data_IF_498267337311
#
_entry.id   IF_498267337311
#
_cell.length_a   1.000
_cell.length_b   1.000
_cell.length_c   1.000
_cell.angle_alpha   90.00
_cell.angle_beta   90.00
_cell.angle_gamma   90.00
#
_symmetry.space_group_name_H-M   'P 1'
#
loop_
_entity.id
_entity.type
_entity.pdbx_description
1 polymer ?
#
# COMPACT_ATOMS: atom_id res chain seq x y z
N UNK A 1 -35.02 31.47 -1.82
CA UNK A 1 -33.18 31.70 -0.46
C UNK A 1 -33.38 31.33 0.73
N UNK A 2 -33.36 29.31 0.59
CA UNK A 2 -33.06 28.94 2.47
C UNK A 2 -31.97 27.88 1.89
N UNK A 3 -31.28 27.82 2.62
CA UNK A 3 -30.52 28.84 3.73
C UNK A 3 -29.11 27.76 3.82
N UNK A 4 -27.80 28.64 3.47
CA UNK A 4 -26.31 28.13 3.87
C UNK A 4 -26.32 27.26 4.76
N UNK A 5 -26.26 25.82 4.66
CA UNK A 5 -25.73 24.98 5.49
C UNK A 5 -24.39 25.21 6.02
N UNK A 6 -23.95 25.86 7.44
CA UNK A 6 -22.95 26.31 8.02
C UNK A 6 -22.67 24.69 8.34
N UNK A 7 -22.25 23.80 7.61
CA UNK A 7 -21.47 22.06 7.93
C UNK A 7 -20.88 22.60 8.67
N UNK A 8 -20.41 22.26 9.95
CA UNK A 8 -19.92 21.72 10.81
C UNK A 8 -19.29 20.41 10.29
N UNK A 9 -18.65 19.98 9.88
CA UNK A 9 -17.67 18.57 9.57
C UNK A 9 -17.62 18.10 10.48
N UNK A 10 -18.51 17.11 10.86
CA UNK A 10 -18.75 16.13 11.83
C UNK A 10 -17.51 15.18 11.40
N UNK A 11 -17.08 14.77 12.26
CA UNK A 11 -15.91 13.61 12.32
C UNK A 11 -16.58 12.42 12.59
N UNK A 12 -17.75 11.60 11.95
CA UNK A 12 -18.45 10.65 12.59
C UNK A 12 -19.03 10.30 10.80
N UNK A 13 -18.64 9.93 9.72
CA UNK A 13 -19.25 9.17 8.74
C UNK A 13 -19.40 7.56 8.95
N UNK A 14 -20.59 7.28 9.24
CA UNK A 14 -20.86 6.02 9.40
C UNK A 14 -20.08 5.14 8.22
N UNK A 15 -19.58 4.26 8.48
CA UNK A 15 -18.59 3.00 7.92
C UNK A 15 -19.31 2.56 7.07
N UNK A 16 -20.50 2.64 6.65
CA UNK A 16 -21.24 1.55 5.22
C UNK A 16 -20.42 1.24 4.89
N UNK A 17 -19.34 1.73 4.27
CA UNK A 17 -18.19 1.41 3.16
C UNK A 17 -16.92 1.17 3.27
N UNK A 18 -16.66 1.80 4.73
CA UNK A 18 -15.53 1.53 5.04
C UNK A 18 -15.09 -0.16 5.48
N UNK A 19 -14.12 -0.81 4.84
CA UNK A 19 -13.54 -1.50 5.85
C UNK A 19 -12.34 -1.57 6.85
N UNK A 20 -11.92 -2.22 7.37
CA UNK A 20 -10.61 -2.73 8.54
C UNK A 20 -9.99 -3.31 7.52
N UNK A 21 -8.58 -3.20 6.64
CA UNK A 21 -7.51 -4.01 6.53
C UNK A 21 -6.92 -4.32 7.19
N UNK A 22 -6.41 -5.59 7.45
CA UNK A 22 -5.40 -5.60 8.29
C UNK A 22 -4.73 -6.17 8.06
N UNK A 23 -3.52 -5.80 8.11
CA UNK A 23 -1.96 -6.11 6.94
C UNK A 23 -0.97 -6.08 7.65
N UNK A 24 0.06 -7.53 7.40
CA UNK A 24 1.57 -7.36 7.82
C UNK A 24 2.23 -7.19 6.35
N UNK A 25 3.63 -6.20 6.76
CA UNK A 25 4.42 -6.15 5.54
C UNK A 25 5.65 -6.15 6.34
N UNK A 26 6.20 -7.17 5.44
CA UNK A 26 7.78 -7.06 5.12
C UNK A 26 8.66 -6.90 4.54
N UNK A 27 9.81 -5.94 5.09
CA UNK A 27 10.99 -6.07 4.53
C UNK A 27 11.70 -6.89 4.17
N UNK A 28 11.89 -7.12 2.33
CA UNK A 28 13.08 -8.06 2.12
C UNK A 28 14.37 -7.20 1.53
N UNK A 29 15.04 -8.81 1.87
CA UNK A 29 16.65 -8.28 0.85
C UNK A 29 16.59 -8.97 -0.33
N UNK A 30 15.85 -9.70 -0.88
CA UNK A 30 15.67 -10.53 -1.89
C UNK A 30 14.73 -10.73 -2.43
N UNK A 31 13.97 -11.41 -3.58
CA UNK A 31 12.95 -11.84 -4.23
C UNK A 31 13.08 -13.23 -2.80
N UNK A 32 11.73 -13.86 -2.66
CA UNK A 32 11.56 -14.87 -1.65
C UNK A 32 12.26 -16.20 -2.41
N UNK A 33 12.68 -17.02 -1.94
CA UNK A 33 12.89 -18.50 -2.72
C UNK A 33 11.77 -19.27 -3.89
N UNK A 34 12.31 -19.23 -5.02
CA UNK A 34 11.38 -19.57 -6.01
C UNK A 34 10.43 -18.47 -6.54
N UNK A 35 10.29 -17.26 -6.46
CA UNK A 35 10.11 -16.56 -6.96
C UNK A 35 10.90 -15.43 -7.93
N UNK A 36 10.58 -15.25 -9.40
CA UNK A 36 11.28 -14.90 -10.93
C UNK A 36 10.78 -13.91 -10.80
N UNK A 37 11.57 -13.05 -11.29
CA UNK A 37 11.06 -11.40 -12.11
C UNK A 37 10.05 -11.66 -13.23
N UNK A 38 10.01 -12.29 -14.25
CA UNK A 38 9.57 -12.97 -14.93
C UNK A 38 8.41 -13.74 -15.21
N UNK A 39 7.71 -13.88 -13.67
CA UNK A 39 7.18 -14.68 -13.06
C UNK A 39 6.15 -13.74 -13.50
N UNK A 40 4.57 -14.55 -13.06
CA UNK A 40 3.33 -13.62 -13.55
C UNK A 40 3.09 -12.99 -12.78
N UNK A 41 2.27 -11.45 -13.15
CA UNK A 41 2.72 -10.37 -12.22
C UNK A 41 1.72 -8.76 -12.41
N UNK A 42 0.92 -8.16 -11.25
CA UNK A 42 0.15 -6.99 -11.93
C UNK A 42 1.53 -5.96 -11.79
N UNK A 43 1.45 -5.11 -12.94
CA UNK A 43 1.68 -3.89 -12.93
C UNK A 43 0.35 -2.74 -12.56
N UNK A 44 1.32 -2.13 -11.43
CA UNK A 44 0.98 -1.46 -10.65
C UNK A 44 1.64 0.22 -10.98
N UNK A 45 0.59 1.20 -10.85
CA UNK A 45 1.03 2.77 -10.83
C UNK A 45 -0.01 3.12 -9.89
N UNK A 46 0.29 4.25 -8.58
CA UNK A 46 -0.91 4.30 -7.87
C UNK A 46 -0.59 6.06 -7.85
N UNK A 47 -1.16 6.82 -8.24
CA UNK A 47 -0.73 8.30 -7.75
C UNK A 47 -1.50 8.77 -6.21
N UNK A 48 -0.24 8.83 -5.94
CA UNK A 48 -1.19 9.57 -4.39
C UNK A 48 -1.63 11.48 -4.51
N UNK A 49 -2.53 11.73 -3.97
CA UNK A 49 -3.14 12.60 -4.61
C UNK A 49 -2.90 13.91 -3.22
N UNK A 50 -1.77 15.16 -3.58
CA UNK A 50 -1.19 15.65 -2.63
C UNK A 50 -2.59 16.55 -1.29
N UNK A 51 -1.78 16.64 -0.55
CA UNK A 51 -2.61 17.19 0.76
C UNK A 51 -4.23 16.28 0.87
N UNK A 52 -4.72 15.21 0.31
CA UNK A 52 -5.57 14.28 0.66
C UNK A 52 -5.61 12.88 1.03
N UNK A 53 -6.17 12.21 1.21
CA UNK A 53 -5.81 10.64 1.84
C UNK A 53 -6.49 9.63 0.42
N UNK A 54 -6.63 10.03 -0.92
CA UNK A 54 -7.12 9.81 -2.21
C UNK A 54 -5.58 9.47 -2.76
N UNK A 55 -6.03 8.27 -3.61
CA UNK A 55 -5.54 7.38 -4.35
C UNK A 55 -5.95 6.84 -5.75
N UNK A 56 -5.56 7.75 -6.96
CA UNK A 56 -6.16 6.82 -8.06
C UNK A 56 -5.04 5.79 -8.49
N UNK A 57 -5.45 4.50 -8.80
CA UNK A 57 -4.61 3.36 -8.83
C UNK A 57 -4.97 3.02 -10.20
N UNK A 58 -4.14 2.30 -11.22
CA UNK A 58 -3.61 1.87 -12.63
C UNK A 58 -3.24 0.75 -12.28
N UNK A 59 -4.02 -0.48 -12.61
CA UNK A 59 -3.49 -1.57 -12.38
C UNK A 59 -3.27 -2.70 -13.90
N UNK A 60 -2.91 -3.59 -14.06
CA UNK A 60 -2.81 -4.97 -15.27
C UNK A 60 -1.92 -5.50 -14.92
N UNK A 61 -2.65 -7.05 -15.13
CA UNK A 61 -1.98 -7.79 -15.19
C UNK A 61 -1.12 -8.50 -16.55
N UNK A 62 0.02 -8.78 -16.41
CA UNK A 62 0.85 -8.76 -17.65
C UNK A 62 0.00 -9.78 -18.73
N UNK A 63 -0.45 -10.87 -18.32
CA UNK A 63 -0.89 -12.00 -19.54
C UNK A 63 -2.15 -11.84 -19.95
N UNK A 64 -3.13 -10.92 -19.47
CA UNK A 64 -4.45 -10.80 -19.61
C UNK A 64 -4.37 -9.34 -20.51
N UNK A 65 -3.00 -8.80 -20.13
CA UNK A 65 -3.24 -6.83 -20.59
C UNK A 65 -4.55 -6.31 -20.10
N UNK A 66 -5.37 -7.24 -19.27
CA UNK A 66 -6.79 -6.01 -18.95
C UNK A 66 -6.67 -5.19 -17.27
N UNK A 67 -7.03 -3.93 -17.98
CA UNK A 67 -6.63 -3.00 -16.95
C UNK A 67 -7.41 -2.82 -15.61
N UNK A 68 -7.65 -2.47 -14.55
CA UNK A 68 -8.24 -2.40 -13.02
C UNK A 68 -7.95 -0.82 -12.82
N UNK A 69 -8.88 0.05 -12.76
CA UNK A 69 -8.56 1.67 -12.60
C UNK A 69 -9.91 1.23 -11.24
N UNK A 70 -8.94 2.16 -10.48
CA UNK A 70 -9.87 2.65 -8.91
C UNK A 70 -9.26 3.80 -7.98
N UNK A 71 -10.52 4.39 -7.51
CA UNK A 71 -10.13 5.55 -6.82
C UNK A 71 -10.01 5.12 -5.19
N UNK A 72 -9.28 5.34 -4.54
CA UNK A 72 -9.20 4.71 -3.24
C UNK A 72 -8.73 5.47 -2.24
N UNK A 73 -9.52 5.66 -1.04
CA UNK A 73 -9.31 6.59 0.08
C UNK A 73 -8.25 5.73 1.42
N UNK A 74 -7.54 5.68 1.81
CA UNK A 74 -7.20 5.18 3.21
C UNK A 74 -6.41 6.06 3.96
N UNK A 75 -7.12 5.44 5.63
CA UNK A 75 -6.30 6.05 6.78
C UNK A 75 -5.97 5.10 8.15
N UNK A 76 -5.15 5.12 8.58
CA UNK A 76 -4.85 4.65 9.95
C UNK A 76 -5.69 5.62 11.27
N UNK A 77 -6.37 4.47 11.95
CA UNK A 77 -7.34 4.39 13.08
C UNK A 77 -6.36 5.66 13.51
N UNK A 78 -6.87 6.36 15.01
CA UNK A 78 -6.49 6.52 15.60
C UNK A 78 -6.43 6.01 17.28
N UNK A 79 -5.32 5.83 18.17
CA UNK A 79 -4.29 6.25 18.10
C UNK A 79 -3.37 5.12 16.55
N UNK A 80 -2.27 5.44 16.32
CA UNK A 80 -1.71 5.40 15.20
C UNK A 80 -1.13 4.05 14.97
N UNK A 81 -1.87 2.93 14.12
CA UNK A 81 -1.42 1.38 14.12
C UNK A 81 -1.20 1.17 12.41
N UNK A 82 0.03 0.87 12.04
CA UNK A 82 -0.29 0.82 10.33
C UNK A 82 0.00 -0.17 9.64
N UNK A 83 -0.41 -0.98 10.80
CA UNK A 83 -0.92 -2.43 10.30
C UNK A 83 -2.76 -2.76 10.05
N UNK A 84 -3.23 -1.69 10.87
CA UNK A 84 -4.41 -1.44 10.47
C UNK A 84 -4.81 -0.57 9.79
N UNK A 85 -5.27 -0.43 8.71
CA UNK A 85 -5.96 0.85 7.58
C UNK A 85 -7.65 0.87 7.78
N UNK A 86 -8.27 1.74 7.91
CA UNK A 86 -9.91 1.88 7.34
C UNK A 86 -9.56 2.23 5.76
N UNK A 87 -10.22 1.72 4.68
CA UNK A 87 -10.45 1.70 3.14
C UNK A 87 -11.55 1.90 2.57
N UNK A 88 -11.77 2.59 1.74
CA UNK A 88 -12.41 2.51 0.71
C UNK A 88 -12.09 3.01 -0.19
N UNK A 89 -12.67 2.01 -1.66
CA UNK A 89 -12.38 1.74 -3.14
C UNK A 89 -13.61 1.79 -3.58
N UNK A 90 -13.38 2.13 -4.88
CA UNK A 90 -14.58 2.68 -5.98
C UNK A 90 -13.60 2.00 -7.04
N UNK A 91 -14.29 1.59 -8.10
CA UNK A 91 -14.06 0.93 -9.33
C UNK A 91 -14.26 1.99 -10.49
N UNK A 92 -13.39 2.16 -11.24
CA UNK A 92 -13.73 3.41 -12.17
C UNK A 92 -13.56 2.37 -13.92
N UNK A 93 -14.45 3.37 -14.47
CA UNK A 93 -14.21 3.00 -15.95
C UNK A 93 -13.00 3.91 -16.50
N UNK A 94 -12.82 3.64 -17.69
CA UNK A 94 -11.56 4.67 -18.10
C UNK A 94 -11.78 6.13 -17.92
N UNK A 95 -13.14 6.80 -18.54
CA UNK A 95 -13.77 8.27 -18.38
C UNK A 95 -13.63 8.71 -17.37
N UNK A 96 -13.78 8.00 -16.09
CA UNK A 96 -13.73 8.40 -14.62
C UNK A 96 -12.17 8.60 -14.31
N UNK A 97 -11.63 7.69 -14.66
CA UNK A 97 -9.95 8.01 -14.32
C UNK A 97 -9.25 8.87 -14.90
N UNK A 98 -9.66 8.70 -16.12
CA UNK A 98 -9.44 10.38 -17.30
C UNK A 98 -9.15 11.21 -16.72
N UNK A 99 -10.76 11.95 -16.19
CA UNK A 99 -11.41 13.03 -15.46
C UNK A 99 -10.60 13.03 -14.27
N UNK A 100 -9.97 12.14 -13.59
CA UNK A 100 -9.72 12.17 -11.92
C UNK A 100 -7.77 12.50 -12.01
N UNK A 101 -7.38 12.30 -12.89
CA UNK A 101 -5.99 12.07 -13.34
C UNK A 101 -5.57 13.07 -13.88
N UNK A 102 -6.59 14.43 -13.32
CA UNK A 102 -6.13 15.88 -13.23
C UNK A 102 -5.40 16.39 -11.91
N UNK A 103 -5.68 15.82 -10.92
CA UNK A 103 -5.22 15.83 -9.60
C UNK A 103 -3.72 15.74 -10.05
N UNK A 104 -2.54 16.82 -9.09
CA UNK A 104 -1.08 16.59 -8.80
C UNK A 104 -1.51 15.62 -7.52
N UNK A 105 -0.27 14.57 -8.14
CA UNK A 105 0.39 13.56 -6.87
C UNK A 105 1.48 13.09 -7.21
N UNK A 106 1.76 12.41 -6.23
CA UNK A 106 3.29 11.67 -6.12
C UNK A 106 2.89 10.05 -6.60
N UNK A 107 3.34 10.00 -7.42
CA UNK A 107 3.46 8.33 -8.21
C UNK A 107 4.40 7.12 -7.77
N UNK A 108 3.61 5.85 -7.26
CA UNK A 108 4.58 4.80 -7.17
C UNK A 108 4.13 3.97 -8.00
N UNK A 109 5.30 3.35 -8.52
CA UNK A 109 5.45 2.54 -9.50
C UNK A 109 5.71 0.75 -9.24
N UNK A 110 5.63 0.27 -9.44
CA UNK A 110 5.35 -1.59 -8.60
C UNK A 110 5.18 -2.51 -9.31
N UNK A 111 5.98 -3.50 -9.84
CA UNK A 111 5.45 -4.83 -10.06
C UNK A 111 4.97 -5.74 -8.75
N UNK A 112 3.45 -6.08 -8.67
CA UNK A 112 3.17 -7.24 -7.60
C UNK A 112 2.80 -8.49 -7.99
N UNK A 113 3.92 -9.29 -7.44
CA UNK A 113 4.00 -10.83 -8.03
C UNK A 113 2.86 -11.16 -6.51
N UNK A 114 2.29 -12.61 -7.12
CA UNK A 114 1.51 -13.50 -6.34
C UNK A 114 2.44 -14.53 -5.55
N UNK A 115 2.42 -14.76 -4.18
CA UNK A 115 3.64 -15.46 -3.64
C UNK A 115 2.40 -16.68 -2.75
N UNK A 116 3.47 -17.71 -2.48
CA UNK A 116 2.49 -18.60 -1.93
C UNK A 116 3.46 -19.45 -0.73
N UNK A 117 3.65 -19.03 0.19
CA UNK A 117 4.44 -20.18 1.27
C UNK A 117 4.07 -20.08 2.33
N UNK A 118 3.84 -22.24 2.50
CA UNK A 118 3.12 -22.27 3.96
C UNK A 118 1.86 -22.32 4.06
N UNK A 119 1.32 -22.25 2.36
CA UNK A 119 -0.64 -21.80 2.83
C UNK A 119 -0.67 -20.68 2.42
N UNK A 120 -0.36 -19.52 3.12
CA UNK A 120 -0.52 -18.31 2.64
C UNK A 120 -0.10 -17.57 1.59
N UNK A 121 -0.80 -16.63 1.53
CA UNK A 121 -0.97 -15.92 0.16
C UNK A 121 0.24 -14.38 0.66
N UNK A 122 1.04 -14.20 -0.37
CA UNK A 122 1.61 -13.06 -0.04
C UNK A 122 1.42 -12.07 -1.55
N UNK A 123 1.50 -10.31 -1.10
CA UNK A 123 1.91 -9.69 -2.28
C UNK A 123 3.36 -9.40 -2.21
N UNK A 124 4.25 -9.52 -3.31
CA UNK A 124 5.21 -9.66 -3.07
C UNK A 124 5.68 -8.35 -3.96
N UNK A 125 5.65 -6.89 -3.42
CA UNK A 125 6.07 -5.66 -4.38
C UNK A 125 7.01 -5.42 -4.69
N UNK A 126 7.56 -5.32 -5.49
CA UNK A 126 9.18 -4.74 -6.50
C UNK A 126 8.75 -3.56 -7.04
N UNK A 127 9.33 -2.44 -6.02
CA UNK A 127 9.32 -1.30 -6.46
C UNK A 127 10.27 -0.40 -7.56
N UNK A 128 9.86 0.04 -8.50
CA UNK A 128 10.34 0.97 -9.93
C UNK A 128 10.51 1.98 -9.18
N UNK A 129 11.41 3.00 -10.17
CA UNK A 129 11.58 4.48 -9.90
C UNK A 129 12.04 4.55 -8.99
N UNK A 130 11.88 5.76 -8.00
CA UNK A 130 12.45 6.38 -6.88
C UNK A 130 12.65 5.49 -6.01
N UNK A 131 11.86 4.69 -6.04
CA UNK A 131 11.88 3.39 -5.07
C UNK A 131 12.40 1.99 -5.47
N UNK A 132 12.87 1.98 -6.65
CA UNK A 132 13.71 0.90 -7.32
C UNK A 132 14.98 -0.06 -6.19
N UNK A 133 14.69 -0.72 -6.16
CA UNK A 133 15.27 -2.17 -4.83
C UNK A 133 14.68 -2.16 -3.57
N UNK A 134 13.92 -1.22 -3.75
CA UNK A 134 12.58 -1.64 -2.32
C UNK A 134 11.73 -2.69 -2.56
N UNK A 135 11.51 -3.59 -2.22
CA UNK A 135 11.20 -5.22 -2.12
C UNK A 135 10.22 -5.35 -0.84
N UNK A 136 8.75 -4.94 -0.59
CA UNK A 136 8.24 -5.62 0.25
C UNK A 136 6.79 -6.68 0.19
N UNK A 137 6.85 -7.41 1.16
CA UNK A 137 5.87 -8.70 1.50
C UNK A 137 4.80 -8.42 2.00
N UNK A 138 3.44 -8.64 1.22
CA UNK A 138 2.75 -7.83 2.19
C UNK A 138 1.79 -9.04 2.15
N UNK A 139 0.92 -9.30 3.55
CA UNK A 139 -0.05 -10.51 3.85
C UNK A 139 -1.30 -9.95 4.60
N UNK A 140 -2.60 -10.25 4.24
CA UNK A 140 -4.13 -9.40 4.56
C UNK A 140 -4.37 -10.75 5.77
N UNK A 141 -5.12 -9.93 6.63
CA UNK A 141 -6.03 -11.26 7.74
C UNK A 141 -7.21 -10.38 8.09
N UNK A 142 -8.41 -11.91 8.17
CA UNK A 142 -9.64 -11.86 8.62
C UNK A 142 -9.94 -11.03 10.03
N UNK A 143 -8.79 -11.29 10.61
CA UNK A 143 -9.24 -11.17 12.31
C UNK A 143 -7.71 -10.23 13.36
N UNK A 144 -7.94 -9.50 14.03
CA UNK A 144 -6.74 -8.86 14.62
C UNK A 144 -6.19 -9.66 14.87
N UNK A 145 -6.85 -11.39 15.78
CA UNK A 145 -5.61 -12.02 16.85
C UNK A 145 -4.86 -12.97 15.78
N UNK A 146 -5.20 -13.29 14.38
CA UNK A 146 -4.78 -13.76 13.85
C UNK A 146 -3.70 -13.26 12.89
N UNK A 147 -4.04 -11.81 12.86
CA UNK A 147 -2.90 -10.88 12.41
C UNK A 147 -1.50 -10.78 13.78
N UNK A 148 -1.98 -10.23 14.91
CA UNK A 148 -0.86 -10.27 15.80
C UNK A 148 -0.02 -11.69 16.29
N UNK A 149 -1.01 -12.60 16.33
CA UNK A 149 -0.29 -14.29 16.52
C UNK A 149 0.43 -14.82 15.43
N UNK A 150 0.62 -13.89 13.71
CA UNK A 150 1.09 -14.51 12.67
C UNK A 150 2.80 -14.03 13.27
N UNK A 151 3.48 -15.66 13.04
CA UNK A 151 5.18 -15.76 12.94
C UNK A 151 5.70 -14.97 11.61
N UNK A 152 6.54 -14.34 11.90
CA UNK A 152 7.55 -13.14 10.85
C UNK A 152 7.83 -15.05 10.27
N UNK A 153 7.55 -14.50 8.67
CA UNK A 153 8.10 -15.72 7.77
C UNK A 153 9.55 -15.67 7.26
N UNK A 154 10.29 -16.66 6.95
CA UNK A 154 11.66 -16.82 7.11
C UNK A 154 12.14 -15.93 6.25
N UNK A 155 11.76 -16.05 5.10
CA UNK A 155 12.14 -15.06 4.04
C UNK A 155 12.48 -13.29 4.29
N UNK A 156 11.73 -13.20 5.32
CA UNK A 156 11.25 -11.56 5.84
C UNK A 156 12.80 -11.16 6.33
N UNK A 157 13.14 -10.31 5.83
CA UNK A 157 14.26 -9.02 6.66
C UNK A 157 13.96 -8.58 8.22
N UNK A 158 12.99 -7.71 7.93
CA UNK A 158 12.30 -6.88 9.12
C UNK A 158 10.59 -6.90 8.58
N UNK A 159 10.33 -6.86 9.94
CA UNK A 159 8.63 -6.45 9.86
C UNK A 159 8.78 -5.19 10.72
N UNK A 160 8.10 -4.52 9.30
CA UNK A 160 7.60 -2.85 9.27
C UNK A 160 6.27 -2.80 9.38
N UNK A 161 5.22 -3.38 9.55
CA UNK A 161 3.39 -3.61 9.26
C UNK A 161 3.16 -2.09 10.06
N UNK A 162 4.07 -1.80 11.54
CA UNK A 162 3.90 -0.85 12.30
C UNK A 162 4.70 0.50 12.05
N UNK A 163 5.34 0.60 10.83
CA UNK A 163 6.46 1.64 10.41
C UNK A 163 5.46 2.44 9.48
N UNK A 164 5.13 3.80 10.05
CA UNK A 164 4.80 4.63 8.73
C UNK A 164 5.34 5.05 7.74
N UNK A 165 6.86 4.33 7.85
CA UNK A 165 7.61 5.26 6.28
C UNK A 165 7.37 3.99 5.38
N UNK A 166 6.99 3.25 6.11
CA UNK A 166 6.52 1.76 4.87
C UNK A 166 5.05 1.87 4.36
N UNK A 167 4.66 2.73 4.40
CA UNK A 167 3.18 2.52 4.21
C UNK A 167 3.13 3.48 3.01
N UNK A 168 2.03 3.40 1.61
CA UNK A 168 2.04 3.74 0.45
C UNK A 168 2.38 4.81 0.15
N UNK A 169 1.17 6.13 1.30
CA UNK A 169 1.57 7.25 1.90
C UNK A 169 2.61 8.03 1.71
N UNK A 170 3.53 7.39 2.92
CA UNK A 170 4.75 7.75 2.90
C UNK A 170 5.77 8.22 1.68
N UNK A 171 5.55 6.60 1.30
CA UNK A 171 6.79 5.91 0.17
C UNK A 171 6.32 7.12 -0.81
N UNK A 172 5.33 7.30 -1.54
CA UNK A 172 5.37 8.26 -2.31
C UNK A 172 5.92 9.64 -2.17
N UNK A 173 6.60 9.77 -1.44
CA UNK A 173 7.53 10.95 -0.99
C UNK A 173 8.90 10.94 -0.77
N UNK A 174 9.12 9.73 -1.13
CA UNK A 174 10.34 9.41 -0.71
C UNK A 174 11.52 8.94 -1.78
N UNK A 175 12.58 8.85 -1.81
CA UNK A 175 13.95 7.56 -2.58
C UNK A 175 14.44 6.27 -1.76
N UNK A 176 14.64 5.45 -2.69
CA UNK A 176 15.51 4.34 -2.39
C UNK A 176 16.51 4.85 -1.49
N UNK A 177 17.03 6.32 -2.02
CA UNK A 177 18.23 6.72 -1.13
C UNK A 177 17.84 7.10 0.74
N UNK A 178 16.71 7.54 0.95
CA UNK A 178 15.87 8.41 1.51
C UNK A 178 15.90 7.16 2.66
N UNK A 179 15.27 6.20 2.45
CA UNK A 179 14.73 4.84 2.38
C UNK A 179 16.01 3.90 3.53
N UNK A 180 17.15 3.70 2.28
CA UNK A 180 18.56 2.95 2.75
C UNK A 180 18.97 3.81 3.88
N UNK A 181 18.84 5.43 4.15
CA UNK A 181 19.09 5.93 5.01
C UNK A 181 19.12 6.24 6.40
N UNK A 182 17.30 6.24 6.52
CA UNK A 182 16.33 5.59 7.74
C UNK A 182 16.67 4.18 8.41
N UNK A 183 16.92 3.34 7.55
CA UNK A 183 17.42 2.21 8.07
C UNK A 183 18.55 1.86 8.33
N UNK A 184 19.73 2.41 7.73
CA UNK A 184 21.28 2.17 8.30
C UNK A 184 21.09 3.36 9.62
N UNK A 185 20.57 4.31 9.80
CA UNK A 185 20.52 5.20 11.33
C UNK A 185 19.73 4.35 12.14
N UNK A 186 19.09 3.68 11.90
CA UNK A 186 18.25 2.40 13.11
C UNK A 186 19.33 1.52 13.34
N UNK A 187 19.72 0.73 12.37
CA UNK A 187 20.59 -0.46 12.20
C UNK A 187 21.89 0.22 13.59
N UNK A 188 22.24 1.56 13.23
CA UNK A 188 23.18 2.52 13.88
C UNK A 188 23.15 2.47 15.90
N UNK A 189 21.62 2.77 15.91
CA UNK A 189 21.16 3.11 17.28
C UNK A 189 21.28 2.08 18.06
N UNK A 190 20.35 0.92 17.56
CA UNK A 190 20.64 0.09 18.32
C UNK A 190 22.04 -0.75 18.53
N UNK A 191 23.16 -0.03 18.35
CA UNK A 191 24.56 -0.83 19.10
C UNK A 191 25.11 0.06 20.19
#
# INVERSE_FOLDING_TARGET
MKGLGTGRLSADHSPKYTRIERERRFLLRELPPGLSITDEHAQITDNYITGTRLRLRKSRWVTTNEWTLKLTQKHTPQPPDFSRTLITSIFLNEYEYEVLSVFEGNEIRKNRYPYEHEERKYSVDVFLGDLRGLILAETDFDTDEEMDDFPVPPFAAIDVSRDETFTGGSLAYLTSTEIREALAARAGATR
#
